data_IF_096876755095
#
_entry.id   IF_096876755095
#
_cell.length_a   1.000
_cell.length_b   1.000
_cell.length_c   1.000
_cell.angle_alpha   90.00
_cell.angle_beta   90.00
_cell.angle_gamma   90.00
#
_symmetry.space_group_name_H-M   'P 1'
#
loop_
_entity.id
_entity.type
_entity.pdbx_description
1 polymer ?
#
# COMPACT_ATOMS: atom_id res chain seq x y z
N UNK A 1 -12.56 3.25 4.35
CA UNK A 1 -11.55 3.70 3.32
C UNK A 1 -10.24 2.75 3.31
N UNK A 2 -10.17 1.81 3.01
CA UNK A 2 -8.73 0.39 2.47
C UNK A 2 -9.48 -0.45 2.43
N UNK A 3 -10.37 -1.01 2.44
CA UNK A 3 -11.16 -2.61 1.89
C UNK A 3 -11.30 -2.25 0.96
N UNK A 4 -11.65 -4.06 0.22
CA UNK A 4 -11.39 -4.01 -0.95
C UNK A 4 -12.77 -3.45 -1.97
N UNK A 5 -14.04 -3.10 -1.15
CA UNK A 5 -15.14 -2.72 -1.58
C UNK A 5 -15.58 -1.42 -1.43
N UNK A 6 -14.03 -0.68 -0.96
CA UNK A 6 -14.32 0.60 -0.63
C UNK A 6 -14.59 1.09 -2.07
N UNK A 7 -15.60 2.06 -2.37
CA UNK A 7 -15.77 2.68 -3.75
C UNK A 7 -14.54 3.51 -3.80
N UNK A 8 -14.02 4.50 -2.66
CA UNK A 8 -12.78 5.33 -2.44
C UNK A 8 -11.56 5.38 -1.70
N UNK A 9 -10.82 5.89 -1.99
CA UNK A 9 -9.63 5.73 -1.15
C UNK A 9 -9.74 6.56 0.68
N UNK A 10 -11.21 7.24 0.57
CA UNK A 10 -11.54 7.44 1.62
C UNK A 10 -12.62 8.09 1.93
N UNK A 11 -13.69 7.16 2.44
CA UNK A 11 -15.01 7.43 2.44
C UNK A 11 -15.40 8.11 3.72
N UNK A 12 -14.91 8.87 4.75
CA UNK A 12 -15.10 10.00 5.71
C UNK A 12 -15.28 11.01 4.99
N UNK A 13 -15.51 11.76 6.42
CA UNK A 13 -16.12 13.27 5.55
C UNK A 13 -16.97 13.49 3.86
N UNK A 14 -18.11 13.20 4.08
CA UNK A 14 -18.40 13.50 2.35
C UNK A 14 -18.32 12.56 1.47
N UNK A 15 -17.20 11.64 1.52
CA UNK A 15 -17.77 10.64 0.64
C UNK A 15 -15.96 10.56 -0.41
N UNK A 16 -16.49 10.44 -1.64
CA UNK A 16 -15.32 10.23 -2.57
C UNK A 16 -14.76 11.35 -3.75
N UNK A 17 -15.10 12.33 -3.37
CA UNK A 17 -14.87 13.79 -3.46
C UNK A 17 -15.08 14.72 -2.69
N UNK A 18 -13.94 15.73 -2.98
CA UNK A 18 -13.13 16.91 -1.71
C UNK A 18 -13.05 18.25 -2.56
N UNK A 19 -13.71 19.35 -2.12
CA UNK A 19 -13.99 20.53 -2.65
C UNK A 19 -13.35 21.59 -1.09
N UNK A 20 -12.15 22.32 -1.73
CA UNK A 20 -11.78 23.36 -0.88
C UNK A 20 -12.41 24.50 -0.43
N UNK A 21 -12.32 24.31 0.74
CA UNK A 21 -12.69 25.65 1.30
C UNK A 21 -12.01 26.62 2.73
N UNK A 22 -12.46 27.88 2.74
CA UNK A 22 -11.26 28.40 3.40
C UNK A 22 -10.95 28.10 4.84
N UNK A 23 -11.68 27.18 5.61
CA UNK A 23 -11.43 26.84 6.40
C UNK A 23 -10.95 25.02 6.43
N UNK A 24 -11.45 24.71 5.17
CA UNK A 24 -10.85 23.00 4.71
C UNK A 24 -9.78 23.12 3.20
N UNK A 25 -8.49 23.06 3.40
CA UNK A 25 -7.69 23.55 2.67
C UNK A 25 -7.64 22.20 1.98
N UNK A 26 -7.46 21.75 0.81
CA UNK A 26 -7.14 20.35 0.00
C UNK A 26 -5.69 19.92 0.17
N UNK A 27 -5.07 18.77 0.72
CA UNK A 27 -3.75 18.52 0.55
C UNK A 27 -3.17 18.98 -0.82
N UNK A 28 -2.41 19.79 -1.12
CA UNK A 28 -1.71 20.03 -2.03
C UNK A 28 -0.76 19.06 -3.43
N UNK A 29 -1.41 17.66 -2.69
CA UNK A 29 -0.57 16.35 -3.54
C UNK A 29 -2.23 15.40 -3.86
N UNK A 30 -2.22 15.33 -5.14
CA UNK A 30 -2.54 14.81 -5.81
C UNK A 30 -2.16 13.21 -6.29
N UNK A 31 -2.38 11.80 -6.14
CA UNK A 31 -2.14 10.52 -6.62
C UNK A 31 -2.76 9.76 -7.05
N UNK A 32 -2.89 8.35 -7.46
CA UNK A 32 -3.50 7.76 -8.03
C UNK A 32 -3.84 6.20 -7.28
N UNK A 33 -4.51 5.30 -6.74
CA UNK A 33 -5.02 4.17 -6.53
C UNK A 33 -5.93 3.48 -7.18
N UNK A 34 -4.55 2.74 -8.19
CA UNK A 34 -6.13 1.72 -9.47
C UNK A 34 -5.96 0.51 -8.64
N UNK A 35 -7.49 -0.12 -8.82
CA UNK A 35 -8.02 -1.54 -8.43
C UNK A 35 -8.07 -2.06 -9.41
N UNK A 36 -8.34 -3.92 -9.18
CA UNK A 36 -8.93 -4.65 -10.07
C UNK A 36 -10.15 -5.22 -9.41
N UNK A 37 -10.65 -4.78 -8.05
CA UNK A 37 -11.19 -5.10 -7.40
C UNK A 37 -12.72 -5.75 -7.61
N UNK A 38 -13.50 -4.73 -8.77
CA UNK A 38 -14.68 -5.09 -9.54
C UNK A 38 -14.53 -5.69 -11.20
N UNK A 39 -13.05 -6.20 -11.28
CA UNK A 39 -12.84 -7.58 -12.94
C UNK A 39 -11.57 -8.42 -12.09
N UNK A 40 -10.72 -8.40 -12.46
CA UNK A 40 -9.70 -9.03 -12.49
C UNK A 40 -9.65 -9.72 -11.23
N UNK A 41 -10.02 -10.63 -10.42
CA UNK A 41 -9.92 -11.27 -9.31
C UNK A 41 -9.40 -12.67 -9.98
N UNK A 42 -8.39 -13.30 -8.83
CA UNK A 42 -7.91 -14.76 -8.80
C UNK A 42 -7.27 -15.12 -8.25
N UNK A 43 -7.37 -16.63 -7.87
CA UNK A 43 -7.04 -17.33 -6.83
C UNK A 43 -5.59 -18.32 -7.26
N UNK A 44 -4.73 -18.02 -6.63
CA UNK A 44 -3.33 -18.61 -7.16
C UNK A 44 -2.76 -18.24 -8.39
N UNK A 45 -1.46 -18.66 -8.82
CA UNK A 45 -0.56 -18.11 -10.00
C UNK A 45 0.16 -17.42 -9.98
N UNK A 46 1.10 -16.44 -10.49
CA UNK A 46 2.55 -15.98 -11.15
C UNK A 46 1.65 -14.68 -11.63
N UNK A 47 2.13 -13.30 -10.71
CA UNK A 47 1.70 -12.07 -10.78
C UNK A 47 3.00 -11.64 -11.58
N UNK A 48 3.07 -11.32 -12.42
CA UNK A 48 4.62 -10.26 -13.05
C UNK A 48 4.28 -8.94 -13.33
N UNK A 49 4.97 -8.23 -13.16
CA UNK A 49 4.98 -6.84 -13.36
C UNK A 49 6.57 -6.11 -13.07
N UNK A 50 6.46 -5.01 -14.47
CA UNK A 50 7.51 -4.63 -14.72
C UNK A 50 6.93 -3.14 -15.09
N UNK A 51 7.49 -2.86 -13.78
CA UNK A 51 7.12 -0.48 -13.49
C UNK A 51 8.93 -0.01 -13.32
N UNK A 52 9.02 0.60 -13.62
CA UNK A 52 9.94 1.58 -13.30
C UNK A 52 9.29 2.85 -11.79
N UNK A 53 10.11 2.77 -10.78
CA UNK A 53 9.82 3.77 -9.67
C UNK A 53 9.99 4.89 -10.08
N UNK A 54 8.79 5.83 -9.33
CA UNK A 54 9.28 7.05 -9.52
C UNK A 54 10.42 7.72 -8.10
N UNK A 55 10.93 8.76 -8.58
CA UNK A 55 12.41 9.36 -7.85
C UNK A 55 11.96 10.60 -7.11
N UNK A 56 11.72 10.88 -5.97
CA UNK A 56 10.87 11.89 -5.38
C UNK A 56 11.11 12.30 -3.80
N UNK A 57 11.19 13.34 -3.38
CA UNK A 57 10.78 12.94 -1.70
C UNK A 57 9.41 13.06 -1.55
N UNK A 58 9.22 11.96 -0.18
CA UNK A 58 8.10 12.16 0.29
C UNK A 58 7.35 10.84 -0.43
N UNK A 59 7.70 10.36 -2.04
CA UNK A 59 6.93 9.35 -2.46
C UNK A 59 7.30 8.00 -1.97
N UNK A 60 6.04 6.91 -2.15
CA UNK A 60 5.55 5.77 -1.58
C UNK A 60 5.14 5.11 -2.62
N UNK A 61 5.78 4.83 -3.76
CA UNK A 61 5.04 3.68 -4.75
C UNK A 61 4.91 2.48 -3.96
N UNK A 62 3.35 1.90 -4.16
CA UNK A 62 3.26 0.60 -3.68
C UNK A 62 2.41 -0.32 -4.89
N UNK A 63 2.61 -1.71 -5.03
CA UNK A 63 1.96 -3.04 -5.22
C UNK A 63 2.01 -3.68 -4.84
N UNK A 64 0.49 -3.81 -4.28
CA UNK A 64 -0.18 -4.89 -3.38
C UNK A 64 -1.57 -5.57 -3.99
N UNK A 65 -1.79 -6.54 -3.25
CA UNK A 65 -3.20 -7.09 -3.20
C UNK A 65 -3.64 -7.28 -2.28
N UNK A 66 -4.69 -7.01 -2.51
CA UNK A 66 -5.88 -7.56 -1.45
C UNK A 66 -7.13 -8.82 -1.69
N UNK A 67 -7.80 -9.40 -0.82
CA UNK A 67 -8.31 -10.37 -0.85
C UNK A 67 -9.87 -9.84 -0.91
N UNK A 68 -10.58 -10.23 -2.16
CA UNK A 68 -11.64 -9.92 -2.74
C UNK A 68 -12.84 -9.59 -1.77
N UNK A 69 -12.42 -10.70 -0.61
CA UNK A 69 -13.65 -10.81 0.40
C UNK A 69 -13.23 -11.07 1.93
N UNK A 70 -13.50 -10.52 2.61
CA UNK A 70 -12.98 -10.11 3.93
C UNK A 70 -13.40 -11.45 4.94
N UNK A 71 -13.25 -12.63 4.28
CA UNK A 71 -13.86 -14.07 4.73
C UNK A 71 -13.50 -14.01 6.27
N UNK A 72 -12.27 -14.03 6.70
CA UNK A 72 -11.86 -13.77 8.06
C UNK A 72 -11.92 -13.08 9.43
N UNK A 73 -12.23 -11.81 8.44
CA UNK A 73 -12.31 -10.59 9.48
C UNK A 73 -11.67 -9.72 8.50
N UNK A 74 -11.55 -8.54 9.53
CA UNK A 74 -10.75 -6.97 8.63
C UNK A 74 -9.50 -7.30 9.21
N UNK A 75 -8.59 -6.44 8.16
CA UNK A 75 -7.45 -6.42 8.00
C UNK A 75 -6.55 -6.80 9.67
N UNK A 76 -5.60 -7.34 9.40
CA UNK A 76 -5.11 -8.38 8.49
C UNK A 76 -5.34 -9.59 8.72
N UNK A 77 -6.63 -10.06 9.06
CA UNK A 77 -7.28 -11.15 9.08
C UNK A 77 -7.36 -12.00 7.76
N UNK A 78 -8.01 -11.45 7.18
CA UNK A 78 -8.28 -11.75 5.57
C UNK A 78 -6.91 -11.10 4.71
N UNK A 79 -5.63 -10.89 5.39
CA UNK A 79 -4.83 -10.89 4.51
C UNK A 79 -3.95 -9.70 3.62
N UNK A 80 -3.06 -9.24 3.43
CA UNK A 80 -2.84 -8.63 2.50
C UNK A 80 -1.42 -8.76 1.98
N UNK A 81 -1.01 -8.90 0.50
CA UNK A 81 0.31 -9.19 0.11
C UNK A 81 0.86 -8.26 -0.54
N UNK A 82 2.35 -7.52 0.26
CA UNK A 82 2.87 -6.17 -0.63
C UNK A 82 3.64 -7.26 -1.41
N UNK A 83 3.69 -6.60 -3.07
CA UNK A 83 4.41 -7.48 -3.78
C UNK A 83 5.43 -6.68 -3.84
N UNK A 84 5.48 -5.44 -3.83
CA UNK A 84 6.86 -4.04 -3.63
C UNK A 84 6.15 -3.01 -2.89
N UNK A 85 6.83 -2.71 -2.14
CA UNK A 85 7.03 -1.03 -1.54
C UNK A 85 8.60 -0.31 -1.54
N UNK A 86 8.04 0.54 -1.46
CA UNK A 86 9.82 1.29 -1.56
C UNK A 86 9.46 2.85 -1.29
N UNK A 87 10.75 3.62 -1.18
CA UNK A 87 10.60 5.42 -0.96
C UNK A 87 11.27 5.90 -2.12
N UNK A 88 10.61 6.88 -2.28
CA UNK A 88 11.19 7.76 -3.54
C UNK A 88 12.59 8.82 -3.18
N UNK A 89 12.73 8.99 -1.97
CA UNK A 89 13.67 9.81 -1.48
C UNK A 89 15.16 9.33 -1.89
N UNK A 90 16.31 9.96 -2.69
CA UNK A 90 17.44 9.56 -2.68
C UNK A 90 18.37 9.22 -1.67
N UNK A 91 18.20 10.16 -0.69
CA UNK A 91 19.31 9.81 0.91
C UNK A 91 18.18 9.60 1.95
N UNK A 92 18.41 8.44 1.89
CA UNK A 92 17.25 8.12 3.03
C UNK A 92 17.83 6.71 3.70
N UNK A 93 18.06 6.68 4.69
CA UNK A 93 18.99 5.45 5.80
C UNK A 93 18.34 5.28 6.67
N UNK A 94 17.82 3.95 7.40
CA UNK A 94 17.32 3.58 8.52
C UNK A 94 18.29 3.71 9.61
N UNK A 95 18.17 3.71 11.04
CA UNK A 95 19.04 3.89 11.80
C UNK A 95 20.67 2.91 12.05
N UNK A 96 20.53 1.90 10.77
CA UNK A 96 22.12 1.21 10.96
C UNK A 96 22.70 1.77 9.63
N UNK A 97 21.87 3.08 9.13
CA UNK A 97 23.13 3.03 7.97
C UNK A 97 22.26 2.50 6.50
N UNK A 98 21.91 1.73 6.39
CA UNK A 98 21.15 0.94 5.28
C UNK A 98 19.93 1.84 4.29
N UNK A 99 20.57 1.91 3.19
CA UNK A 99 19.60 2.63 2.64
C UNK A 99 18.32 2.17 2.41
N UNK A 100 16.89 2.80 2.35
CA UNK A 100 15.71 2.58 2.37
C UNK A 100 15.02 3.65 1.62
N UNK A 101 15.86 4.35 0.62
CA UNK A 101 15.25 5.27 -0.22
C UNK A 101 15.19 4.58 -1.88
N UNK A 102 15.60 4.86 -2.91
CA UNK A 102 15.22 4.81 -4.36
C UNK A 102 15.73 3.62 -4.67
N UNK A 103 16.77 2.84 -3.83
CA UNK A 103 17.49 1.40 -4.22
C UNK A 103 16.90 0.49 -3.41
N UNK A 104 16.14 0.89 -2.25
CA UNK A 104 15.51 -0.37 -1.47
C UNK A 104 14.26 -0.67 -2.27
N UNK A 105 13.96 -1.73 -1.87
CA UNK A 105 12.45 -2.12 -1.83
C UNK A 105 11.95 -3.40 -0.83
N UNK A 106 10.96 -3.33 -0.37
CA UNK A 106 10.50 -4.48 0.32
C UNK A 106 9.06 -4.92 -0.35
N UNK A 107 8.99 -6.53 0.24
CA UNK A 107 7.79 -7.51 0.13
C UNK A 107 7.18 -7.62 1.37
N UNK A 108 5.93 -7.81 1.82
CA UNK A 108 5.32 -8.63 2.73
C UNK A 108 4.09 -9.21 2.76
N UNK A 109 3.60 -9.88 3.42
CA UNK A 109 2.68 -10.35 3.98
C UNK A 109 2.03 -10.23 5.24
N UNK A 110 0.96 -9.67 5.30
CA UNK A 110 -0.02 -9.23 6.27
C UNK A 110 -0.58 -10.11 6.85
N UNK A 111 -0.66 -10.78 7.49
CA UNK A 111 -1.62 -12.03 8.43
C UNK A 111 -1.60 -11.47 9.68
N UNK A 112 -2.51 -12.22 10.43
CA UNK A 112 -3.05 -12.11 12.05
C UNK A 112 -4.58 -12.15 12.08
N UNK A 113 -4.64 -12.25 13.15
CA UNK A 113 -6.14 -12.22 14.03
C UNK A 113 -6.73 -10.92 13.89
N UNK A 114 -6.09 -9.82 14.01
CA UNK A 114 -5.88 -8.54 14.53
C UNK A 114 -4.99 -7.01 13.90
N UNK A 115 -5.41 -6.09 14.19
CA UNK A 115 -3.87 -5.00 13.91
C UNK A 115 -2.67 -5.50 14.75
N UNK A 116 -3.41 -5.23 16.17
CA UNK A 116 -2.19 -5.71 17.55
C UNK A 116 -1.59 -6.93 17.31
N UNK A 117 -2.07 -7.98 16.47
CA UNK A 117 -1.29 -9.20 16.28
C UNK A 117 -0.90 -9.59 15.04
N UNK A 118 -0.54 -8.30 14.46
CA UNK A 118 -0.01 -8.50 12.82
C UNK A 118 1.40 -8.67 12.95
N UNK A 119 1.12 -10.52 11.97
CA UNK A 119 2.32 -11.11 12.07
C UNK A 119 3.63 -10.66 10.82
N UNK A 120 3.45 -9.44 10.29
CA UNK A 120 3.83 -9.35 9.18
C UNK A 120 5.21 -8.86 9.47
N UNK A 121 5.78 -8.94 10.69
CA UNK A 121 7.79 -9.00 11.05
C UNK A 121 8.16 -10.36 10.90
N UNK A 122 7.13 -11.98 10.58
CA UNK A 122 7.46 -13.19 10.43
C UNK A 122 8.06 -13.19 8.54
N UNK A 123 7.23 -12.35 7.88
CA UNK A 123 6.89 -12.31 6.61
C UNK A 123 7.29 -11.30 5.73
N UNK A 124 8.10 -10.11 6.19
CA UNK A 124 8.29 -9.08 5.34
C UNK A 124 10.30 -9.25 5.42
N UNK A 125 10.82 -8.87 4.09
CA UNK A 125 12.05 -8.76 3.63
C UNK A 125 12.28 -7.88 2.82
N UNK A 126 12.75 -7.23 2.68
CA UNK A 126 13.40 -5.64 2.07
C UNK A 126 14.95 -6.28 1.52
N UNK A 127 15.21 -5.21 -0.20
CA UNK A 127 16.62 -5.57 -0.63
C UNK A 127 16.71 -4.10 -0.71
N UNK A 128 18.57 -4.24 -1.08
CA UNK A 128 19.16 -2.77 -2.05
C UNK A 128 19.49 -3.78 -2.81
N UNK A 129 19.52 -2.53 -4.33
CA UNK A 129 19.92 -2.79 -5.58
C UNK A 129 21.09 -2.36 -5.21
#
# INVERSE_FOLDING_TARGET
GGGPHDTCTGNAFYGCERTGSNANIINPIQSARLRSSRGLNFKYGKVEISAQLPKGDWLWPAIWMLPTYTEYGRWPASGEIDIMESRGNRHYYDANGRSVGVDAYGSTLHFGPDYFNNGWSRAHQSWVK
#
